data_IF_706161428997
#
_entry.id   IF_706161428997
#
_cell.length_a   1.000
_cell.length_b   1.000
_cell.length_c   1.000
_cell.angle_alpha   90.00
_cell.angle_beta   90.00
_cell.angle_gamma   90.00
#
_symmetry.space_group_name_H-M   'P 1'
#
loop_
_entity.id
_entity.type
_entity.pdbx_description
1 polymer ?
#
# COMPACT_ATOMS: atom_id res chain seq x y z
N UNK A 1 -8.74 51.56 14.14
CA UNK A 1 -7.70 51.19 13.66
C UNK A 1 -6.16 51.46 14.23
N UNK A 2 -5.79 50.10 14.03
CA UNK A 2 -4.51 50.46 15.20
C UNK A 2 -3.48 49.72 14.51
N UNK A 3 -2.00 50.47 14.39
CA UNK A 3 -0.82 50.45 14.03
C UNK A 3 0.07 48.66 13.68
N UNK A 4 -0.93 47.97 13.79
CA UNK A 4 -0.39 46.62 13.90
C UNK A 4 -0.20 46.02 12.63
N UNK A 5 -0.83 46.93 11.53
CA UNK A 5 -0.78 46.83 10.43
C UNK A 5 -0.06 46.13 9.35
N UNK A 6 1.17 47.61 9.63
CA UNK A 6 1.90 48.18 8.74
C UNK A 6 3.00 47.02 8.80
N UNK A 7 3.63 46.48 9.63
CA UNK A 7 4.67 45.29 10.31
C UNK A 7 4.70 43.98 9.19
N UNK A 8 3.11 43.81 9.02
CA UNK A 8 2.55 42.41 8.22
C UNK A 8 3.05 42.42 6.52
N UNK A 9 2.65 43.69 6.15
CA UNK A 9 2.71 44.29 4.58
C UNK A 9 4.35 44.39 3.50
N UNK A 10 5.08 44.28 4.69
CA UNK A 10 6.85 44.67 4.44
C UNK A 10 7.17 42.82 4.29
N UNK A 11 6.64 42.24 5.49
CA UNK A 11 7.18 40.69 5.10
C UNK A 11 6.29 40.17 4.17
N UNK A 12 5.46 40.03 3.82
CA UNK A 12 4.15 40.16 2.81
C UNK A 12 5.17 40.41 1.91
N UNK A 13 5.30 41.38 0.92
CA UNK A 13 5.86 42.19 0.15
C UNK A 13 7.18 41.14 -0.06
N UNK A 14 7.74 40.73 0.74
CA UNK A 14 9.05 39.94 0.57
C UNK A 14 8.73 38.42 -0.38
N UNK A 15 7.48 38.11 0.36
CA UNK A 15 7.21 36.54 -0.25
C UNK A 15 6.42 36.57 -1.70
N UNK A 16 5.89 37.92 -2.33
CA UNK A 16 4.92 38.32 -3.36
C UNK A 16 6.11 38.75 -4.56
N UNK A 17 7.41 38.07 -4.40
CA UNK A 17 8.63 39.13 -5.54
C UNK A 17 8.49 37.89 -6.93
N UNK A 18 7.33 37.11 -7.09
CA UNK A 18 7.98 35.76 -8.01
C UNK A 18 6.10 35.00 -8.47
N UNK A 19 5.60 36.09 -9.00
CA UNK A 19 3.47 35.43 -8.92
C UNK A 19 3.66 34.29 -9.53
N UNK A 20 2.17 33.12 -8.82
CA UNK A 20 1.64 33.42 -9.77
C UNK A 20 -0.07 32.59 -8.82
N UNK A 21 -0.87 32.98 -8.67
CA UNK A 21 -2.26 32.66 -8.08
C UNK A 21 -2.43 32.09 -6.99
N UNK A 22 -2.69 32.71 -5.55
CA UNK A 22 -2.92 31.64 -4.36
C UNK A 22 -4.71 32.06 -4.13
N UNK A 23 -5.03 30.97 -4.18
CA UNK A 23 -6.77 31.06 -2.75
C UNK A 23 -6.11 31.31 -1.63
N UNK A 24 -7.04 32.34 -0.81
CA UNK A 24 -6.72 32.89 0.31
C UNK A 24 -6.72 31.85 1.41
N UNK A 25 -5.47 31.24 1.71
CA UNK A 25 -5.62 30.45 2.48
C UNK A 25 -5.90 31.03 3.65
N UNK A 26 -5.84 32.08 4.45
CA UNK A 26 -6.38 32.38 5.63
C UNK A 26 -7.80 32.51 5.48
N UNK A 27 -9.01 32.68 4.76
CA UNK A 27 -10.24 32.35 4.84
C UNK A 27 -10.82 31.22 4.45
N UNK A 28 -9.74 30.58 4.21
CA UNK A 28 -10.12 29.00 4.23
C UNK A 28 -9.52 28.60 5.62
N UNK A 29 -8.48 28.79 6.18
CA UNK A 29 -7.71 28.66 7.56
C UNK A 29 -8.90 29.18 8.68
N UNK A 30 -9.56 30.39 8.73
CA UNK A 30 -10.61 31.39 9.15
C UNK A 30 -11.98 30.26 9.16
N UNK A 31 -12.38 29.78 7.69
CA UNK A 31 -13.45 28.82 7.64
C UNK A 31 -13.82 27.44 8.27
N UNK A 32 -12.21 26.91 8.42
CA UNK A 32 -12.15 25.97 8.92
C UNK A 32 -12.27 25.58 10.31
N UNK A 33 -11.60 26.74 10.52
CA UNK A 33 -11.23 26.91 12.00
C UNK A 33 -12.68 27.21 12.91
N UNK A 34 -13.49 27.63 11.88
CA UNK A 34 -14.39 28.80 12.65
C UNK A 34 -15.94 27.20 12.53
N UNK A 35 -15.55 26.25 11.64
CA UNK A 35 -17.03 25.23 11.78
C UNK A 35 -17.54 25.85 10.53
N UNK A 36 -17.32 26.25 10.11
CA UNK A 36 -18.15 27.03 8.63
C UNK A 36 -18.23 26.57 7.35
N UNK A 37 -16.73 25.66 7.39
CA UNK A 37 -16.00 24.88 6.12
C UNK A 37 -16.93 23.52 5.84
N UNK A 38 -17.38 23.10 7.22
CA UNK A 38 -18.29 21.56 7.29
C UNK A 38 -19.36 21.76 6.61
N UNK A 39 -20.08 23.14 6.80
CA UNK A 39 -21.64 23.62 6.70
C UNK A 39 -21.19 24.20 5.17
N UNK A 40 -20.55 24.74 4.69
CA UNK A 40 -20.51 25.34 3.24
C UNK A 40 -19.85 24.23 2.54
N UNK A 41 -19.02 23.49 2.76
CA UNK A 41 -18.99 21.78 2.10
C UNK A 41 -19.70 21.37 1.87
N UNK A 42 -20.86 20.80 2.92
CA UNK A 42 -22.36 20.37 2.76
C UNK A 42 -22.96 20.99 1.97
N UNK A 43 -23.27 22.36 2.30
CA UNK A 43 -24.26 23.27 1.57
C UNK A 43 -24.09 23.11 -0.09
N UNK A 44 -22.41 23.11 -0.41
CA UNK A 44 -22.40 23.53 -1.94
C UNK A 44 -22.66 21.84 -2.70
N UNK A 45 -22.56 20.90 -1.77
CA UNK A 45 -22.22 19.57 -2.13
C UNK A 45 -23.66 19.58 -2.24
N UNK A 46 -24.97 19.69 -1.35
CA UNK A 46 -26.65 20.31 -1.55
C UNK A 46 -27.27 20.67 -2.50
N UNK A 47 -26.41 21.92 -3.14
CA UNK A 47 -26.92 22.53 -4.10
C UNK A 47 -26.01 22.42 -5.06
N UNK A 48 -25.00 21.72 -5.26
CA UNK A 48 -24.54 20.80 -6.50
C UNK A 48 -25.58 19.94 -6.79
N UNK A 49 -26.91 19.74 -6.88
CA UNK A 49 -27.86 19.12 -7.87
C UNK A 49 -27.69 18.30 -8.67
N UNK A 50 -26.56 19.05 -9.64
CA UNK A 50 -25.74 18.61 -11.34
C UNK A 50 -24.54 17.35 -11.08
N UNK A 51 -24.44 16.53 -11.63
CA UNK A 51 -24.20 15.31 -11.13
C UNK A 51 -22.52 15.97 -12.26
N UNK A 52 -21.89 16.82 -11.81
CA UNK A 52 -20.61 16.93 -12.91
C UNK A 52 -19.96 18.07 -12.30
N UNK A 53 -19.72 18.14 -10.98
CA UNK A 53 -18.30 18.85 -10.16
C UNK A 53 -17.24 17.40 -10.25
N UNK A 54 -16.30 18.08 -11.05
CA UNK A 54 -15.27 17.39 -11.68
C UNK A 54 -14.10 16.83 -10.44
N UNK A 55 -14.22 15.73 -10.26
CA UNK A 55 -13.72 15.12 -8.69
C UNK A 55 -12.28 15.58 -8.46
N UNK A 56 -11.51 16.57 -9.51
CA UNK A 56 -10.20 17.29 -9.61
C UNK A 56 -10.16 18.19 -8.58
N UNK A 57 -11.29 19.43 -8.11
CA UNK A 57 -11.86 20.12 -7.61
C UNK A 57 -11.80 19.73 -5.97
N UNK A 58 -12.63 18.63 -5.28
CA UNK A 58 -12.29 17.89 -4.40
C UNK A 58 -10.95 17.37 -4.05
N UNK A 59 -10.50 16.70 -5.59
CA UNK A 59 -8.70 16.19 -4.66
C UNK A 59 -7.79 17.33 -4.35
N UNK A 60 -7.94 18.54 -5.43
CA UNK A 60 -7.10 19.50 -5.09
C UNK A 60 -7.25 20.51 -3.83
N UNK A 61 -8.51 20.36 -3.40
CA UNK A 61 -8.92 20.49 -1.79
C UNK A 61 -8.34 19.51 -0.65
N UNK A 62 -8.34 18.67 -0.84
CA UNK A 62 -8.12 17.34 0.29
C UNK A 62 -6.75 17.14 0.30
N UNK A 63 -5.92 17.58 -0.72
CA UNK A 63 -4.20 17.75 -0.99
C UNK A 63 -3.80 19.07 -0.42
N UNK A 64 -4.52 20.11 -0.53
CA UNK A 64 -4.53 21.31 0.39
C UNK A 64 -4.40 21.33 1.78
N UNK A 65 -5.39 20.55 1.98
CA UNK A 65 -5.53 20.03 3.44
C UNK A 65 -4.62 19.14 4.01
N UNK A 66 -4.16 18.33 3.23
CA UNK A 66 -3.05 17.06 3.91
C UNK A 66 -1.82 17.69 3.74
N UNK A 67 -1.36 18.80 3.63
CA UNK A 67 -0.28 19.57 3.37
C UNK A 67 0.91 18.75 2.27
N UNK A 68 0.14 18.42 1.39
CA UNK A 68 0.88 17.65 -0.01
C UNK A 68 0.46 19.08 -1.15
N UNK A 69 1.80 20.21 -0.90
CA UNK A 69 1.72 20.68 -1.91
C UNK A 69 2.86 20.32 -2.82
N UNK A 70 3.07 19.70 -4.11
CA UNK A 70 3.92 19.23 -4.69
C UNK A 70 4.52 20.74 -5.51
N UNK A 71 5.67 20.18 -5.57
CA UNK A 71 6.66 21.51 -6.25
C UNK A 71 6.12 20.87 -7.57
N UNK A 72 5.48 22.13 -8.28
CA UNK A 72 5.24 21.89 -9.51
C UNK A 72 6.77 22.59 -10.70
N UNK A 73 7.59 21.86 -10.97
CA UNK A 73 8.36 22.07 -11.67
C UNK A 73 8.28 21.24 -13.61
N UNK A 74 7.63 22.47 -14.13
CA UNK A 74 7.47 21.64 -15.67
C UNK A 74 9.14 21.68 -16.26
N UNK A 75 9.37 20.03 -16.76
CA UNK A 75 10.12 19.86 -17.31
C UNK A 75 10.37 18.52 -17.19
N UNK A 76 11.05 18.02 -18.75
CA UNK A 76 10.75 16.58 -19.70
C UNK A 76 11.23 15.83 -18.43
N UNK A 77 11.28 14.63 -18.66
CA UNK A 77 11.63 12.89 -18.29
C UNK A 77 12.80 13.17 -18.62
N UNK A 78 13.74 13.44 -16.64
CA UNK A 78 14.76 12.74 -16.30
C UNK A 78 13.97 12.62 -15.09
N UNK A 79 14.53 10.94 -14.79
CA UNK A 79 14.17 11.05 -13.52
C UNK A 79 14.64 11.28 -12.40
N UNK A 80 14.11 12.55 -11.45
CA UNK A 80 14.94 13.41 -11.12
C UNK A 80 15.21 12.83 -9.78
N UNK A 81 16.38 12.87 -9.12
CA UNK A 81 17.43 12.40 -8.02
C UNK A 81 16.33 12.92 -6.86
N UNK A 82 15.71 12.27 -6.16
CA UNK A 82 14.49 12.63 -5.01
C UNK A 82 15.89 13.02 -4.22
N UNK A 83 15.93 14.49 -3.59
CA UNK A 83 16.93 14.79 -3.24
C UNK A 83 16.44 14.30 -1.44
N UNK A 84 17.61 13.56 -0.71
CA UNK A 84 17.68 12.90 0.65
C UNK A 84 16.77 13.87 1.21
N UNK A 85 16.03 13.15 2.36
CA UNK A 85 15.32 13.40 3.46
C UNK A 85 16.01 14.37 4.20
N UNK A 86 15.77 15.42 4.92
CA UNK A 86 16.51 15.75 6.61
C UNK A 86 16.48 15.17 7.04
N UNK A 87 17.62 14.84 7.97
CA UNK A 87 17.79 14.24 9.38
C UNK A 87 16.44 15.22 10.16
N UNK A 88 16.09 14.32 10.65
CA UNK A 88 14.69 14.67 11.80
C UNK A 88 15.57 14.96 13.02
N UNK A 89 15.99 16.38 13.51
CA UNK A 89 16.61 16.30 14.74
C UNK A 89 15.76 16.46 16.05
N UNK A 90 14.33 16.67 16.31
CA UNK A 90 13.21 16.49 17.24
C UNK A 90 12.05 15.89 16.77
N UNK A 91 11.36 15.60 18.06
CA UNK A 91 10.51 14.52 17.84
C UNK A 91 9.04 15.58 17.34
N UNK A 92 8.41 15.27 16.54
CA UNK A 92 7.00 16.00 16.19
C UNK A 92 6.09 16.79 17.27
N UNK A 93 5.84 17.91 16.93
CA UNK A 93 5.13 18.63 18.42
C UNK A 93 3.82 18.07 18.61
N UNK A 94 3.19 17.40 17.54
CA UNK A 94 2.09 16.81 18.05
C UNK A 94 2.11 15.11 19.08
N UNK A 95 1.66 15.20 19.73
CA UNK A 95 1.84 13.92 20.77
C UNK A 95 1.43 12.35 20.26
N UNK A 96 0.26 12.33 19.53
CA UNK A 96 0.36 11.31 18.79
C UNK A 96 0.59 10.90 17.94
N UNK A 97 1.88 11.92 17.19
CA UNK A 97 2.75 11.50 16.29
C UNK A 97 3.90 11.06 16.97
N UNK A 98 3.83 12.18 17.53
CA UNK A 98 5.07 11.08 18.90
C UNK A 98 5.40 9.80 19.05
N UNK A 99 3.56 9.21 19.59
CA UNK A 99 3.83 8.51 19.94
C UNK A 99 3.72 6.91 19.06
N UNK A 100 2.74 6.94 18.12
CA UNK A 100 3.01 7.06 16.70
C UNK A 100 4.22 6.54 16.22
N UNK A 101 5.46 7.47 16.09
CA UNK A 101 6.80 7.40 15.71
C UNK A 101 7.56 6.47 16.41
N UNK A 102 7.23 6.84 17.82
CA UNK A 102 7.74 5.72 18.76
C UNK A 102 7.64 4.55 18.63
N UNK A 103 5.79 3.72 18.17
CA UNK A 103 5.56 2.31 17.93
C UNK A 103 6.60 2.30 16.57
N UNK A 104 6.98 2.85 15.58
CA UNK A 104 6.94 2.32 14.30
C UNK A 104 9.09 2.31 14.56
N UNK A 105 9.61 3.41 15.80
CA UNK A 105 10.85 3.37 15.98
C UNK A 105 10.79 1.89 17.36
N UNK A 106 9.92 1.31 18.03
CA UNK A 106 9.42 0.27 18.65
C UNK A 106 9.80 -1.26 17.71
N UNK A 107 9.10 -1.19 16.33
CA UNK A 107 8.79 -2.53 15.80
C UNK A 107 10.32 -2.10 14.87
N UNK A 108 11.19 -1.22 14.49
CA UNK A 108 12.57 -1.35 14.52
C UNK A 108 13.46 -1.60 15.49
N UNK A 109 13.63 -1.60 16.59
CA UNK A 109 14.31 -2.51 17.52
C UNK A 109 14.27 -3.35 17.26
N UNK A 110 13.18 -4.18 17.16
CA UNK A 110 12.90 -5.32 17.36
C UNK A 110 13.19 -6.27 15.67
N UNK A 111 13.28 -5.67 15.27
CA UNK A 111 13.66 -6.04 13.66
C UNK A 111 15.50 -5.87 13.87
N UNK A 112 15.91 -5.02 14.57
CA UNK A 112 17.35 -4.76 14.63
C UNK A 112 18.02 -6.45 15.62
N UNK A 113 16.70 -6.93 16.31
CA UNK A 113 17.15 -7.65 17.60
C UNK A 113 16.82 -9.28 16.67
N UNK A 114 16.53 -9.32 15.21
CA UNK A 114 16.24 -10.58 14.64
C UNK A 114 14.67 -10.68 14.38
N UNK A 115 13.65 -10.30 14.86
CA UNK A 115 12.27 -10.75 14.36
C UNK A 115 12.08 -10.01 13.27
N UNK A 116 12.65 -9.73 12.27
CA UNK A 116 12.21 -9.22 10.93
C UNK A 116 11.07 -9.62 10.26
N UNK A 117 10.75 -10.63 10.59
CA UNK A 117 9.14 -11.49 10.05
C UNK A 117 8.14 -10.26 10.75
N UNK A 118 7.72 -9.45 11.92
CA UNK A 118 7.08 -8.76 12.08
C UNK A 118 6.60 -8.06 11.13
N UNK A 119 5.46 -7.91 10.74
CA UNK A 119 4.86 -6.83 9.17
C UNK A 119 4.01 -5.68 9.95
N UNK A 120 4.06 -4.38 9.69
CA UNK A 120 2.97 -3.26 10.29
C UNK A 120 2.05 -3.28 8.66
N UNK A 121 0.56 -3.17 9.55
CA UNK A 121 -0.55 -2.94 8.46
C UNK A 121 -0.95 -1.34 8.88
N UNK A 122 -0.38 -0.49 8.82
CA UNK A 122 -0.68 0.98 8.99
C UNK A 122 -1.96 1.67 8.04
N UNK A 123 -2.64 2.91 8.33
CA UNK A 123 -4.15 2.86 8.46
C UNK A 123 -4.79 4.00 9.01
N UNK A 124 -5.53 4.87 7.87
CA UNK A 124 -6.51 6.03 8.70
C UNK A 124 -7.77 5.39 9.06
N UNK A 125 -8.05 6.23 10.15
CA UNK A 125 -9.48 5.92 10.56
C UNK A 125 -10.92 6.36 9.75
N UNK A 126 -12.04 5.67 9.56
CA UNK A 126 -13.07 5.75 8.62
C UNK A 126 -13.06 7.79 8.64
N UNK A 127 -13.11 7.80 9.94
CA UNK A 127 -12.96 9.63 10.04
C UNK A 127 -11.67 10.33 9.04
N UNK A 128 -10.77 10.03 9.22
CA UNK A 128 -9.58 10.65 8.51
C UNK A 128 -8.86 11.02 10.04
N UNK A 129 -9.50 10.99 11.66
CA UNK A 129 -8.91 11.72 11.97
C UNK A 129 -7.51 10.72 13.23
N UNK A 130 -7.99 9.51 12.93
CA UNK A 130 -7.05 8.44 13.62
C UNK A 130 -5.86 7.80 13.02
N UNK A 131 -4.73 7.80 12.90
CA UNK A 131 -4.00 7.02 12.65
C UNK A 131 -3.74 5.70 13.23
N UNK A 132 -3.83 4.37 12.49
CA UNK A 132 -3.84 3.31 13.02
C UNK A 132 -2.84 2.18 12.48
N UNK A 133 -2.09 1.15 13.48
CA UNK A 133 -1.31 0.33 13.13
C UNK A 133 -1.82 -1.07 13.91
N UNK A 134 -1.73 -1.87 12.92
CA UNK A 134 -1.83 -3.06 13.19
C UNK A 134 -0.20 -4.23 13.43
N UNK A 135 0.17 -4.53 14.01
CA UNK A 135 1.70 -5.47 13.79
C UNK A 135 0.95 -7.03 13.82
N UNK A 136 1.52 -7.50 13.05
CA UNK A 136 1.32 -9.10 12.65
C UNK A 136 2.69 -9.50 12.60
N UNK A 137 2.90 -11.35 12.17
CA UNK A 137 3.88 -11.47 11.40
C UNK A 137 3.79 -11.74 9.87
N UNK A 138 4.56 -12.20 9.25
CA UNK A 138 4.76 -11.97 8.00
C UNK A 138 3.87 -13.00 7.31
N UNK A 139 3.35 -14.38 7.93
CA UNK A 139 2.43 -15.55 7.26
C UNK A 139 1.13 -14.96 7.42
N UNK A 140 1.15 -14.12 7.83
CA UNK A 140 -0.45 -13.76 7.94
C UNK A 140 -0.28 -12.17 7.15
N UNK A 141 0.35 -11.90 6.43
CA UNK A 141 0.06 -10.80 5.53
C UNK A 141 -0.13 -11.24 3.94
N UNK A 142 -1.03 -10.86 2.96
CA UNK A 142 -0.90 -10.87 1.55
C UNK A 142 0.47 -10.89 0.99
N UNK A 143 0.58 -10.83 -0.53
CA UNK A 143 1.75 -10.87 -1.25
C UNK A 143 1.89 -9.20 -1.26
N UNK A 144 1.16 -8.53 -1.25
CA UNK A 144 1.52 -6.80 -0.89
C UNK A 144 1.97 -6.66 0.37
N UNK A 145 2.39 -7.26 1.22
CA UNK A 145 3.37 -7.69 2.42
C UNK A 145 2.85 -6.50 3.37
N UNK A 146 1.36 -5.78 3.67
CA UNK A 146 0.57 -5.58 4.22
C UNK A 146 -0.75 -5.94 4.72
N UNK A 147 -1.72 -6.48 3.42
CA UNK A 147 -3.14 -6.63 4.15
C UNK A 147 -2.80 -8.20 4.80
N UNK A 148 -3.85 -8.19 5.73
CA UNK A 148 -4.08 -8.84 7.04
C UNK A 148 -5.06 -10.19 6.22
N UNK A 149 -4.11 -10.94 6.20
CA UNK A 149 -5.16 -12.59 5.80
C UNK A 149 -6.14 -12.95 7.48
N UNK A 150 -5.78 -13.19 8.18
CA UNK A 150 -6.82 -13.30 9.20
C UNK A 150 -6.52 -12.28 10.59
N UNK A 151 -7.67 -11.21 10.65
CA UNK A 151 -7.87 -11.17 12.24
C UNK A 151 -8.40 -11.75 13.21
N UNK A 152 -7.82 -11.47 14.69
CA UNK A 152 -7.64 -12.04 15.64
C UNK A 152 -6.57 -12.17 16.65
N UNK A 153 -6.23 -13.18 17.20
CA UNK A 153 -5.25 -13.18 18.42
C UNK A 153 -4.07 -12.62 18.06
N UNK A 154 -3.60 -12.56 16.52
CA UNK A 154 -1.90 -12.76 15.79
C UNK A 154 -1.91 -11.09 15.55
N UNK A 155 -2.85 -10.09 15.71
CA UNK A 155 -2.58 -8.60 15.64
C UNK A 155 -2.87 -8.14 16.53
N UNK A 156 -1.91 -7.22 16.74
CA UNK A 156 -1.71 -6.34 17.89
C UNK A 156 -2.01 -5.05 17.43
N UNK A 157 -3.17 -4.18 17.87
CA UNK A 157 -3.67 -3.22 17.24
C UNK A 157 -3.13 -1.87 18.01
N UNK A 158 -2.97 -0.44 17.45
CA UNK A 158 -2.60 0.33 18.24
C UNK A 158 -3.40 1.84 17.64
N UNK A 159 -3.95 2.38 18.30
CA UNK A 159 -4.57 3.95 17.69
C UNK A 159 -3.88 5.00 18.50
N UNK A 160 -3.69 6.02 16.99
CA UNK A 160 -3.25 7.08 18.06
C UNK A 160 -4.55 8.00 18.77
N UNK A 161 -5.51 7.90 18.51
CA UNK A 161 -7.16 7.93 19.56
C UNK A 161 -6.29 7.54 21.04
N UNK A 162 -5.52 6.54 21.36
CA UNK A 162 -5.54 6.12 22.33
C UNK A 162 -3.93 6.73 22.97
N UNK A 163 -3.85 7.19 24.31
CA UNK A 163 -2.70 7.48 24.80
C UNK A 163 -1.70 6.49 25.44
N UNK A 164 -2.13 4.89 25.48
CA UNK A 164 -1.11 4.53 25.81
C UNK A 164 -1.46 3.25 24.61
N UNK A 165 0.29 2.63 24.51
CA UNK A 165 0.30 1.22 23.91
C UNK A 165 -0.60 0.22 24.09
N UNK A 166 -1.35 -0.24 23.67
CA UNK A 166 -1.96 -1.87 23.69
C UNK A 166 -2.72 -1.77 25.01
N UNK A 167 -3.48 -0.39 25.21
CA UNK A 167 -3.69 -0.55 26.72
C UNK A 167 -2.51 -0.44 27.63
N UNK A 168 -1.61 -0.43 27.16
CA UNK A 168 -0.73 -0.56 28.88
C UNK A 168 -0.12 0.36 29.45
N UNK A 169 -0.54 0.23 30.51
CA UNK A 169 -0.85 1.24 31.77
C UNK A 169 0.52 1.85 32.11
N UNK A 170 1.88 0.93 32.10
CA UNK A 170 2.68 0.98 32.44
C UNK A 170 3.92 2.03 31.18
N UNK A 171 3.24 2.00 30.06
CA UNK A 171 4.12 2.44 28.61
C UNK A 171 4.63 3.96 29.05
N UNK A 172 3.99 4.23 29.56
CA UNK A 172 4.20 6.02 29.83
C UNK A 172 6.00 6.52 30.20
N UNK A 173 6.83 7.35 29.38
CA UNK A 173 8.16 7.58 29.28
C UNK A 173 9.10 6.33 28.54
N UNK A 174 8.50 5.53 28.39
CA UNK A 174 9.16 4.44 27.52
C UNK A 174 9.90 5.14 26.51
N UNK A 175 11.00 4.38 26.76
CA UNK A 175 11.81 4.34 24.95
C UNK A 175 11.00 3.47 24.13
N UNK A 176 11.55 3.47 22.78
CA UNK A 176 11.89 2.39 21.75
C UNK A 176 11.94 1.01 22.13
N UNK A 177 13.36 1.05 22.76
CA UNK A 177 13.80 0.21 23.34
C UNK A 177 13.61 -0.67 24.36
N UNK A 178 12.40 0.12 25.36
CA UNK A 178 11.91 -0.56 26.52
C UNK A 178 10.66 -0.99 25.94
N UNK A 179 10.00 -0.30 25.11
CA UNK A 179 9.03 -1.02 24.54
C UNK A 179 8.78 -2.24 23.55
N UNK A 180 10.02 -2.37 22.61
CA UNK A 180 10.38 -3.56 22.19
C UNK A 180 10.64 -4.58 23.10
N UNK A 181 11.18 -4.85 24.42
CA UNK A 181 11.10 -5.44 25.57
C UNK A 181 9.88 -6.06 26.12
N UNK A 182 9.11 -4.97 26.50
CA UNK A 182 7.81 -5.62 27.03
C UNK A 182 6.87 -5.86 25.76
N UNK A 183 6.55 -5.69 24.35
CA UNK A 183 6.45 -6.55 23.01
C UNK A 183 6.47 -7.53 23.36
N UNK A 184 7.57 -8.27 23.27
CA UNK A 184 7.91 -9.45 23.50
C UNK A 184 7.58 -10.17 24.91
N UNK A 185 7.55 -9.67 25.60
CA UNK A 185 7.18 -9.93 27.26
C UNK A 185 5.62 -10.68 27.09
N UNK A 186 5.34 -9.84 26.53
CA UNK A 186 3.55 -9.38 26.62
C UNK A 186 2.83 -10.30 25.08
N UNK A 187 3.84 -10.10 23.89
CA UNK A 187 3.41 -10.69 22.97
C UNK A 187 4.24 -11.95 22.28
N UNK A 188 4.44 -12.67 23.31
CA UNK A 188 5.63 -13.73 23.37
C UNK A 188 4.87 -14.89 22.17
N UNK A 189 3.82 -14.69 21.77
CA UNK A 189 3.49 -15.77 20.59
C UNK A 189 3.85 -15.39 18.99
N UNK A 190 3.58 -14.01 18.91
CA UNK A 190 3.60 -12.94 18.34
C UNK A 190 5.12 -12.76 18.10
N UNK A 191 5.85 -12.90 18.91
CA UNK A 191 7.16 -12.55 19.01
C UNK A 191 7.84 -13.64 18.05
N UNK A 192 7.84 -14.77 18.50
CA UNK A 192 7.87 -16.27 18.40
C UNK A 192 7.81 -16.12 16.67
N UNK A 193 6.53 -15.34 16.59
CA UNK A 193 6.22 -15.83 14.73
C UNK A 193 7.51 -15.08 14.01
N UNK A 194 7.57 -13.56 14.45
CA UNK A 194 8.58 -12.51 14.23
C UNK A 194 10.06 -12.85 13.96
N UNK A 195 10.35 -13.93 14.53
CA UNK A 195 12.26 -14.60 14.68
C UNK A 195 12.32 -14.89 13.28
N UNK A 196 13.11 -14.19 12.70
CA UNK A 196 13.62 -14.84 10.76
C UNK A 196 14.26 -13.66 10.30
N UNK A 197 14.60 -13.74 9.55
CA UNK A 197 15.68 -12.41 8.59
C UNK A 197 14.72 -11.98 7.57
N UNK A 198 14.72 -10.88 7.51
CA UNK A 198 13.76 -10.24 6.11
C UNK A 198 14.62 -8.74 5.96
N UNK A 199 15.76 -8.88 5.26
CA UNK A 199 16.30 -7.97 4.95
C UNK A 199 16.08 -7.25 3.65
N UNK A 200 14.51 -7.42 3.06
CA UNK A 200 14.02 -6.49 2.22
C UNK A 200 12.91 -5.61 2.76
N UNK A 201 12.23 -6.19 4.02
CA UNK A 201 11.24 -5.36 4.42
C UNK A 201 11.79 -4.87 5.64
N UNK A 202 12.98 -5.14 6.55
CA UNK A 202 13.92 -4.62 7.27
C UNK A 202 14.85 -2.85 6.96
N UNK A 203 14.75 -3.12 5.59
CA UNK A 203 15.80 -2.38 4.62
C UNK A 203 14.32 -0.87 4.21
N UNK A 204 13.46 -1.44 3.69
CA UNK A 204 11.95 -0.63 3.32
C UNK A 204 11.72 -0.20 4.89
N UNK A 205 11.82 -0.65 5.55
CA UNK A 205 11.02 -0.44 7.02
C UNK A 205 12.00 0.88 7.29
N UNK A 206 13.23 1.02 7.10
CA UNK A 206 14.29 1.89 7.86
C UNK A 206 13.65 3.00 6.95
N UNK A 207 13.58 3.26 5.62
CA UNK A 207 13.40 4.33 4.68
C UNK A 207 11.97 5.03 5.09
N UNK A 208 11.24 3.84 5.50
CA UNK A 208 9.62 4.71 6.19
C UNK A 208 9.43 5.20 7.17
N UNK A 209 10.20 4.53 8.42
CA UNK A 209 10.46 5.18 9.51
C UNK A 209 11.64 6.35 9.48
N UNK A 210 12.46 6.88 8.76
CA UNK A 210 12.96 8.21 8.43
C UNK A 210 11.96 9.30 7.68
N UNK A 211 11.03 8.45 7.08
CA UNK A 211 9.69 9.22 6.44
C UNK A 211 8.92 9.83 7.88
N UNK A 212 8.44 8.80 8.35
CA UNK A 212 7.97 9.04 9.87
C UNK A 212 8.01 9.78 10.80
N UNK A 213 9.09 10.07 10.82
CA UNK A 213 10.03 10.77 11.74
C UNK A 213 10.22 12.50 11.15
N UNK A 214 10.13 12.61 9.39
CA UNK A 214 9.26 14.54 9.38
C UNK A 214 7.92 14.01 8.67
N UNK A 215 7.05 13.16 9.80
CA UNK A 215 5.39 13.45 9.96
C UNK A 215 5.14 12.94 8.71
N UNK A 216 5.88 12.21 7.82
CA UNK A 216 5.24 11.59 7.12
C UNK A 216 4.97 9.88 7.51
N UNK A 217 3.44 9.59 8.03
CA UNK A 217 3.87 7.87 8.47
C UNK A 217 2.81 7.33 7.21
N UNK A 218 2.82 5.85 7.00
CA UNK A 218 2.73 5.18 6.07
C UNK A 218 1.08 5.03 6.16
N UNK A 219 0.44 5.14 4.93
CA UNK A 219 -0.77 4.56 5.16
C UNK A 219 -1.30 3.87 3.99
N UNK A 220 -1.47 2.58 4.25
CA UNK A 220 -2.00 1.61 3.35
C UNK A 220 -3.12 1.56 2.69
N UNK A 221 -4.50 1.81 3.34
CA UNK A 221 -5.66 1.69 3.88
C UNK A 221 -6.15 2.80 4.30
N UNK A 222 -7.03 3.03 3.90
CA UNK A 222 -8.26 4.03 3.88
C UNK A 222 -9.45 3.42 3.97
N UNK A 223 -10.83 4.50 4.56
CA UNK A 223 -12.05 3.93 3.94
C UNK A 223 -12.14 5.45 2.58
N UNK A 224 -11.48 5.72 1.77
CA UNK A 224 -11.73 7.19 1.34
C UNK A 224 -10.14 6.02 0.09
N UNK A 225 -10.11 6.89 -1.36
CA UNK A 225 -9.85 6.16 -2.50
C UNK A 225 -8.52 7.10 -2.01
N UNK A 226 -7.01 6.41 -1.83
CA UNK A 226 -5.52 5.91 -1.77
C UNK A 226 -4.90 5.48 -2.82
N UNK A 227 -4.03 6.30 -3.59
CA UNK A 227 -3.30 6.37 -4.79
C UNK A 227 -1.59 5.57 -4.10
N UNK A 228 -1.75 4.70 -3.43
CA UNK A 228 0.37 5.42 -2.94
C UNK A 228 0.92 4.77 -4.11
N UNK A 229 1.89 4.98 -4.08
CA UNK A 229 3.40 4.62 -5.22
C UNK A 229 3.83 2.95 -4.53
N UNK A 230 4.53 2.71 -5.86
CA UNK A 230 4.95 1.26 -5.17
C UNK A 230 5.64 1.61 -4.54
N UNK A 231 7.10 2.58 -3.87
CA UNK A 231 7.95 2.90 -3.81
C UNK A 231 7.58 2.94 -1.85
N UNK A 232 5.98 3.78 -1.64
CA UNK A 232 5.49 3.66 -0.34
C UNK A 232 5.05 2.59 0.32
N UNK A 233 4.89 1.12 -0.80
CA UNK A 233 4.50 0.07 -0.41
C UNK A 233 5.59 -0.94 0.39
N UNK A 234 5.38 -1.61 1.26
CA UNK A 234 5.98 -2.46 1.57
C UNK A 234 6.44 -3.65 0.55
N UNK A 235 7.55 -3.92 0.63
CA UNK A 235 8.20 -5.47 0.20
C UNK A 235 6.93 -6.74 0.68
N UNK A 236 7.33 -7.88 -0.60
CA UNK A 236 6.22 -9.05 0.27
C UNK A 236 7.17 -9.49 1.39
N UNK A 237 6.19 -10.82 1.94
CA UNK A 237 7.25 -11.58 2.58
C UNK A 237 8.47 -12.07 2.35
N UNK A 238 9.25 -12.00 2.84
CA UNK A 238 10.26 -13.04 2.54
C UNK A 238 10.17 -14.72 3.14
N UNK A 239 11.00 -15.67 2.37
CA UNK A 239 10.31 -16.80 2.83
C UNK A 239 9.08 -17.31 2.09
N UNK A 240 8.24 -16.74 1.38
CA UNK A 240 7.67 -17.00 0.10
C UNK A 240 8.88 -17.68 -0.79
N UNK A 241 8.66 -18.89 -1.05
CA UNK A 241 9.44 -19.50 -2.31
C UNK A 241 9.20 -18.79 -3.25
N UNK A 242 9.80 -17.57 -3.84
CA UNK A 242 10.07 -17.04 -5.37
C UNK A 242 11.34 -18.33 -5.86
N UNK A 243 10.15 -19.38 -6.18
CA UNK A 243 11.17 -20.66 -7.34
C UNK A 243 11.44 -19.45 -8.44
N UNK A 244 11.87 -18.41 -8.67
CA UNK A 244 11.94 -17.05 -9.18
C UNK A 244 12.81 -16.29 -8.83
N UNK A 245 13.51 -16.03 -8.41
CA UNK A 245 14.09 -14.44 -8.52
C UNK A 245 15.60 -14.19 -9.36
N UNK A 246 14.99 -13.82 -10.54
CA UNK A 246 15.89 -13.00 -11.61
C UNK A 246 15.08 -12.30 -12.28
N UNK A 247 15.11 -10.65 -11.83
CA UNK A 247 15.09 -9.92 -12.76
C UNK A 247 13.62 -10.13 -13.91
N UNK A 248 12.10 -9.59 -12.72
CA UNK A 248 11.31 -9.48 -13.98
C UNK A 248 10.32 -10.76 -14.16
N UNK A 249 10.48 -11.83 -13.54
CA UNK A 249 9.44 -12.52 -13.67
C UNK A 249 8.66 -13.03 -14.27
N UNK A 250 8.44 -12.13 -15.05
CA UNK A 250 7.86 -12.77 -16.42
C UNK A 250 8.80 -13.67 -17.62
N UNK A 251 8.11 -14.69 -17.63
CA UNK A 251 8.58 -15.80 -18.88
C UNK A 251 7.54 -15.88 -20.31
N UNK A 252 8.54 -15.18 -20.92
CA UNK A 252 7.72 -15.13 -22.42
C UNK A 252 7.36 -16.60 -22.93
N UNK A 253 6.63 -16.73 -23.88
CA UNK A 253 6.12 -18.03 -24.20
C UNK A 253 7.30 -18.72 -24.90
N UNK A 254 8.40 -18.39 -25.24
CA UNK A 254 9.38 -18.89 -26.42
C UNK A 254 10.27 -19.89 -25.37
N UNK A 255 10.25 -19.04 -24.09
CA UNK A 255 11.08 -19.14 -22.87
C UNK A 255 10.57 -20.20 -22.15
N UNK A 256 9.28 -20.42 -22.35
CA UNK A 256 8.44 -21.61 -21.38
C UNK A 256 9.48 -23.00 -21.27
N UNK A 257 9.28 -22.64 -20.40
CA UNK A 257 9.90 -24.76 -19.90
C UNK A 257 9.09 -25.49 -18.76
N UNK A 258 9.24 -26.91 -18.79
CA UNK A 258 8.56 -27.62 -17.93
C UNK A 258 8.75 -27.30 -16.56
N UNK A 259 10.15 -26.65 -16.23
CA UNK A 259 10.27 -26.82 -14.70
C UNK A 259 9.82 -25.15 -14.21
N UNK A 260 9.26 -24.28 -15.44
CA UNK A 260 8.31 -23.50 -14.53
C UNK A 260 6.84 -23.10 -14.64
N UNK A 261 6.75 -25.02 -14.94
CA UNK A 261 5.14 -25.23 -14.75
C UNK A 261 5.41 -25.17 -13.07
N UNK A 262 4.09 -25.01 -12.50
CA UNK A 262 3.60 -25.34 -10.91
C UNK A 262 3.16 -27.03 -10.98
N UNK A 263 3.62 -27.62 -10.03
CA UNK A 263 2.94 -29.09 -9.78
C UNK A 263 1.77 -29.20 -10.24
N UNK A 264 1.54 -30.69 -10.41
CA UNK A 264 0.26 -31.10 -10.63
C UNK A 264 -0.73 -31.37 -9.42
N UNK A 265 -1.56 -30.67 -9.65
CA UNK A 265 -2.59 -30.25 -8.21
C UNK A 265 -2.16 -29.17 -7.28
N UNK A 266 -0.90 -28.37 -8.37
CA UNK A 266 -0.42 -27.32 -7.46
C UNK A 266 -1.68 -26.66 -6.34
N UNK A 267 -1.24 -25.58 -5.45
CA UNK A 267 -2.30 -25.09 -4.14
C UNK A 267 -2.52 -23.71 -4.98
N UNK A 268 -3.62 -23.16 -4.78
CA UNK A 268 -4.04 -21.19 -5.00
C UNK A 268 -2.70 -20.53 -4.98
N UNK A 269 -1.94 -20.14 -3.75
CA UNK A 269 -0.46 -19.70 -3.36
C UNK A 269 0.37 -19.92 -5.37
N UNK A 270 0.87 -21.46 -5.36
CA UNK A 270 1.74 -21.31 -6.41
C UNK A 270 1.04 -21.33 -7.88
N UNK A 271 -0.05 -21.16 -8.06
CA UNK A 271 -1.00 -20.97 -9.28
C UNK A 271 -1.01 -19.49 -9.70
N UNK A 272 -1.59 -18.71 -8.77
CA UNK A 272 -1.47 -17.55 -8.72
C UNK A 272 -0.13 -17.22 -8.84
N UNK A 273 0.91 -17.30 -8.47
CA UNK A 273 2.23 -16.67 -9.14
C UNK A 273 2.37 -17.31 -10.39
N UNK A 274 2.38 -18.56 -10.37
CA UNK A 274 2.63 -18.75 -12.11
C UNK A 274 1.94 -18.07 -12.86
N UNK A 275 0.20 -17.72 -12.87
CA UNK A 275 -0.42 -16.80 -13.33
C UNK A 275 0.18 -15.17 -13.83
N UNK A 276 0.94 -14.88 -12.78
CA UNK A 276 1.41 -13.61 -12.71
C UNK A 276 2.78 -13.54 -13.82
N UNK A 277 3.59 -14.55 -14.03
CA UNK A 277 4.52 -14.71 -15.01
C UNK A 277 4.39 -14.44 -16.70
N UNK A 278 3.15 -14.38 -16.55
CA UNK A 278 2.42 -13.83 -17.95
C UNK A 278 1.99 -12.27 -18.22
N UNK A 279 2.02 -11.41 -18.86
CA UNK A 279 1.07 -10.48 -19.06
C UNK A 279 0.38 -10.37 -20.18
N UNK A 280 -0.99 -10.80 -19.88
CA UNK A 280 -2.21 -10.93 -20.87
C UNK A 280 -2.41 -9.78 -21.59
N UNK A 281 -1.96 -8.66 -21.00
CA UNK A 281 -2.09 -7.27 -21.75
C UNK A 281 -0.97 -6.87 -22.56
N UNK A 282 0.01 -7.35 -22.30
CA UNK A 282 1.04 -7.15 -23.57
C UNK A 282 1.41 -7.06 -24.95
N UNK A 283 1.50 -5.20 -24.77
CA UNK A 283 1.63 -4.65 -26.09
C UNK A 283 0.35 -3.53 -26.40
N UNK A 284 -0.54 -3.68 -25.90
CA UNK A 284 -1.56 -2.33 -26.05
C UNK A 284 -2.51 -2.75 -27.23
N UNK A 285 -2.44 -4.20 -27.53
CA UNK A 285 -3.06 -4.72 -28.96
C UNK A 285 -4.56 -5.57 -28.73
N UNK A 286 -4.22 -5.50 -27.21
CA UNK A 286 -5.82 -6.62 -26.75
C UNK A 286 -6.63 -5.53 -25.72
N UNK A 287 -8.01 -5.45 -25.92
CA UNK A 287 -8.39 -4.67 -24.71
C UNK A 287 -9.22 -5.67 -23.96
N UNK A 288 -9.30 -5.09 -22.56
CA UNK A 288 -9.97 -5.77 -21.16
C UNK A 288 -10.78 -6.87 -21.75
N UNK A 289 -11.95 -5.91 -22.28
CA UNK A 289 -12.81 -6.55 -23.07
C UNK A 289 -12.46 -8.30 -23.92
N UNK A 290 -11.46 -7.84 -24.67
CA UNK A 290 -10.86 -9.26 -25.87
C UNK A 290 -10.77 -10.19 -25.22
N UNK A 291 -9.48 -9.85 -24.09
CA UNK A 291 -8.95 -11.14 -23.26
C UNK A 291 -10.05 -11.45 -22.18
N UNK A 292 -11.03 -10.64 -21.92
CA UNK A 292 -12.15 -11.53 -20.98
C UNK A 292 -12.97 -12.43 -21.71
N UNK A 293 -13.37 -11.86 -23.46
CA UNK A 293 -13.87 -12.30 -23.93
C UNK A 293 -13.37 -14.31 -24.58
N UNK A 294 -11.87 -14.02 -24.73
CA UNK A 294 -11.03 -15.33 -25.03
C UNK A 294 -10.76 -16.03 -23.76
N UNK A 295 -10.73 -15.51 -22.27
CA UNK A 295 -10.79 -16.24 -21.19
C UNK A 295 -11.77 -17.32 -20.98
N UNK A 296 -13.15 -16.80 -21.19
CA UNK A 296 -14.79 -17.34 -21.26
C UNK A 296 -14.79 -18.39 -22.64
N UNK A 297 -14.23 -17.88 -23.61
CA UNK A 297 -13.87 -19.08 -25.04
C UNK A 297 -13.29 -20.12 -24.95
N UNK A 298 -11.83 -20.20 -23.75
CA UNK A 298 -10.91 -21.28 -23.71
C UNK A 298 -11.80 -21.86 -22.34
N UNK A 299 -12.38 -21.58 -21.33
CA UNK A 299 -12.47 -21.93 -20.16
C UNK A 299 -14.35 -22.63 -20.97
N UNK A 300 -14.72 -22.73 -21.85
CA UNK A 300 -15.74 -23.26 -22.61
C UNK A 300 -15.96 -24.69 -22.93
N UNK A 301 -14.97 -24.80 -23.08
CA UNK A 301 -14.05 -26.44 -24.27
C UNK A 301 -13.19 -26.64 -24.67
N UNK A 302 -12.45 -25.43 -25.30
CA UNK A 302 -11.36 -24.99 -26.09
C UNK A 302 -10.20 -25.02 -26.07
N UNK A 303 -9.53 -26.13 -24.28
CA UNK A 303 -8.60 -26.26 -23.98
C UNK A 303 -7.30 -26.89 -25.53
N UNK A 304 -8.31 -27.77 -26.00
CA UNK A 304 -7.03 -28.80 -26.35
C UNK A 304 -6.81 -27.42 -28.16
N UNK A 305 -7.76 -26.67 -28.98
CA UNK A 305 -7.41 -26.14 -29.41
C UNK A 305 -6.41 -24.40 -29.59
N UNK A 306 -7.14 -24.00 -28.02
CA UNK A 306 -6.29 -22.87 -28.00
C UNK A 306 -5.09 -22.57 -27.92
N UNK A 307 -4.37 -21.54 -28.40
CA UNK A 307 -2.97 -21.69 -28.57
C UNK A 307 -2.48 -21.50 -27.17
N UNK A 308 -0.70 -21.63 -27.47
CA UNK A 308 0.15 -21.32 -25.41
C UNK A 308 -0.55 -19.86 -25.38
N UNK A 309 -0.55 -18.55 -26.08
CA UNK A 309 -0.64 -17.21 -26.05
C UNK A 309 -2.65 -17.56 -25.05
N UNK A 310 -3.11 -18.08 -25.71
CA UNK A 310 -4.60 -17.99 -25.26
C UNK A 310 -5.01 -18.78 -24.12
N UNK A 311 -4.05 -19.82 -23.61
CA UNK A 311 -4.14 -20.27 -22.19
C UNK A 311 -3.10 -19.69 -21.30
N UNK A 312 -2.22 -19.01 -21.41
CA UNK A 312 -1.91 -17.84 -20.99
C UNK A 312 -2.36 -16.71 -20.21
N UNK A 313 -3.17 -16.45 -21.61
CA UNK A 313 -3.69 -15.35 -21.42
C UNK A 313 -4.89 -15.73 -20.18
N UNK A 314 -5.46 -16.51 -20.57
CA UNK A 314 -6.84 -17.38 -19.54
C UNK A 314 -6.44 -17.32 -18.35
N UNK A 315 -5.26 -18.12 -18.07
CA UNK A 315 -4.72 -18.04 -16.53
C UNK A 315 -4.76 -16.64 -16.13
N UNK A 316 -3.75 -15.58 -16.61
CA UNK A 316 -3.73 -14.92 -16.00
C UNK A 316 -5.10 -13.94 -15.85
N UNK A 317 -5.79 -13.70 -16.90
CA UNK A 317 -7.36 -13.20 -16.06
C UNK A 317 -8.49 -13.86 -15.64
N UNK A 318 -8.19 -15.32 -15.58
CA UNK A 318 -8.95 -15.88 -14.18
C UNK A 318 -8.01 -15.35 -12.62
N UNK A 319 -6.78 -15.13 -12.84
CA UNK A 319 -6.58 -14.95 -11.55
C UNK A 319 -6.87 -13.42 -11.47
N UNK A 320 -6.78 -12.62 -11.96
CA UNK A 320 -7.31 -11.35 -11.59
C UNK A 320 -9.03 -10.96 -11.22
N UNK A 321 -9.41 -12.18 -11.98
CA UNK A 321 -10.83 -12.03 -11.64
C UNK A 321 -11.21 -12.46 -10.39
N UNK A 322 -10.62 -13.89 -9.92
CA UNK A 322 -10.56 -14.36 -8.46
C UNK A 322 -10.17 -13.47 -7.69
N UNK A 323 -8.65 -12.67 -7.83
CA UNK A 323 -8.60 -11.71 -6.89
C UNK A 323 -9.25 -10.68 -6.44
N UNK A 324 -10.27 -10.04 -7.56
CA UNK A 324 -10.52 -8.80 -7.58
C UNK A 324 -12.27 -9.29 -6.98
N UNK A 325 -12.91 -10.46 -7.38
CA UNK A 325 -14.44 -10.30 -7.76
C UNK A 325 -15.04 -11.52 -7.13
N UNK A 326 -13.97 -12.74 -6.45
CA UNK A 326 -14.14 -13.95 -5.77
C UNK A 326 -13.69 -14.15 -3.95
N UNK A 327 -14.36 -14.18 -3.33
CA UNK A 327 -13.02 -14.83 -2.13
C UNK A 327 -12.14 -15.81 -2.31
N UNK A 328 -11.39 -15.56 -1.76
CA UNK A 328 -10.24 -16.07 -1.49
C UNK A 328 -10.35 -17.38 -0.42
N UNK A 329 -9.97 -18.33 0.11
CA UNK A 329 -9.32 -19.23 -1.40
C UNK A 329 -10.33 -19.10 -2.54
N UNK A 330 -9.90 -19.54 -3.99
CA UNK A 330 -10.81 -19.73 -4.96
C UNK A 330 -11.82 -20.58 -4.85
N UNK A 331 -13.26 -20.88 -5.64
CA UNK A 331 -13.80 -21.82 -5.40
C UNK A 331 -13.27 -23.86 -6.08
N UNK A 332 -13.50 -24.76 -5.88
CA UNK A 332 -13.14 -25.49 -6.19
C UNK A 332 -13.14 -26.04 -8.22
N UNK A 333 -14.37 -25.26 -8.46
CA UNK A 333 -14.24 -24.95 -10.07
C UNK A 333 -13.38 -24.11 -10.68
N UNK A 334 -12.82 -22.83 -9.93
CA UNK A 334 -11.85 -22.42 -10.54
C UNK A 334 -10.45 -22.73 -11.01
N UNK A 335 -10.14 -23.68 -9.40
CA UNK A 335 -8.65 -24.89 -9.31
C UNK A 335 -9.08 -25.60 -9.85
N UNK A 336 -10.16 -26.35 -10.61
CA UNK A 336 -10.20 -27.50 -11.68
C UNK A 336 -9.66 -26.84 -13.04
N UNK A 337 -10.41 -25.32 -13.31
CA UNK A 337 -10.30 -24.71 -14.74
C UNK A 337 -8.73 -25.14 -14.87
N UNK A 338 -8.14 -24.10 -13.36
CA UNK A 338 -7.06 -23.54 -13.47
C UNK A 338 -5.82 -24.52 -13.92
N UNK A 339 -5.76 -26.17 -13.07
CA UNK A 339 -4.98 -27.23 -13.33
C UNK A 339 -5.55 -27.82 -14.28
N UNK A 340 -6.80 -27.67 -15.13
CA UNK A 340 -6.77 -28.65 -16.41
C UNK A 340 -6.16 -27.19 -17.37
N UNK A 341 -5.86 -26.01 -17.27
CA UNK A 341 -4.99 -25.28 -18.33
C UNK A 341 -3.23 -25.45 -18.36
N UNK A 342 -3.20 -25.55 -17.05
CA UNK A 342 -1.60 -26.07 -16.75
C UNK A 342 -0.96 -27.36 -17.14
N UNK A 343 -2.29 -28.26 -17.31
CA UNK A 343 -1.72 -29.30 -17.84
C UNK A 343 -1.89 -29.41 -19.43
N UNK A 344 -2.66 -29.12 -20.04
CA UNK A 344 -2.29 -28.52 -21.07
C UNK A 344 -1.24 -27.92 -21.87
N UNK A 345 -1.15 -26.71 -21.33
CA UNK A 345 0.45 -26.44 -20.83
C UNK A 345 1.56 -27.29 -21.32
N UNK A 346 1.49 -28.05 -20.05
CA UNK A 346 2.44 -29.14 -19.84
C UNK A 346 2.52 -30.22 -20.98
N UNK A 347 1.53 -30.25 -21.94
CA UNK A 347 1.27 -31.67 -22.91
C UNK A 347 1.93 -31.06 -23.67
N UNK A 348 2.01 -29.45 -24.31
CA UNK A 348 2.37 -29.51 -25.30
C UNK A 348 4.24 -28.97 -25.30
N UNK A 349 4.48 -28.40 -24.46
CA UNK A 349 6.26 -28.43 -23.85
C UNK A 349 6.63 -29.86 -23.82
N UNK A 350 6.18 -30.77 -23.57
CA UNK A 350 6.16 -32.21 -23.73
C UNK A 350 6.47 -32.45 -25.42
N UNK A 351 5.57 -32.09 -26.11
CA UNK A 351 5.36 -32.70 -27.59
C UNK A 351 6.10 -31.82 -28.74
N UNK A 352 6.92 -30.57 -28.21
CA UNK A 352 7.69 -29.59 -28.69
C UNK A 352 8.92 -30.20 -28.56
#
# INVERSE_FOLDING_TARGET
>A
MSKSFMAGEALYRAFRGQGRVLVDVQALEHSILSGEAGSALYRLMSESADYNTDGKAIALYQRALAGWVLQGGSGGEEAAVVAPLPISLQPPTDSALRRAGRLLAMVHELHKAGYQRLRISAGMSPTGMHWRCHITSADNVQLDGWDLVQWGEEVVTYSSADDHYFGWQDSAGKSARQLAQLFIERFPELARKGVGQDRAYAGWFVSMLGNAENGRFPVFFADYLLSPTEEEMPPPPCGYRHAWSAVDGRVANADLRLEHLPPPEARWDELEVFCLTYDGYAGGQKSISQCMAQAAQVASSRLAEASLDDLRTTLFIRQRDIRNNHPIPPSDDDLRLMHAIVEQIRSRLSRG
#
